data_IF_319115581607
#
_entry.id   IF_319115581607
#
_cell.length_a   1.000
_cell.length_b   1.000
_cell.length_c   1.000
_cell.angle_alpha   90.00
_cell.angle_beta   90.00
_cell.angle_gamma   90.00
#
_symmetry.space_group_name_H-M   'P 1'
#
loop_
_entity.id
_entity.type
_entity.pdbx_description
1 polymer ?
#
# COMPACT_ATOMS: atom_id res chain seq x y z
N UNK A 1 14.99 21.76 -21.01
CA UNK A 1 14.02 20.45 -21.38
C UNK A 1 12.84 21.15 -19.75
N UNK A 2 11.49 21.13 -19.94
CA UNK A 2 10.44 21.55 -19.01
C UNK A 2 10.63 21.05 -18.18
N UNK A 3 11.05 21.56 -16.91
CA UNK A 3 10.19 20.85 -15.66
C UNK A 3 8.92 21.14 -15.26
N UNK A 4 7.77 19.86 -14.69
CA UNK A 4 6.62 20.17 -15.04
C UNK A 4 6.37 20.01 -13.07
N UNK A 5 5.81 21.50 -12.67
CA UNK A 5 5.86 21.34 -11.18
C UNK A 5 4.02 20.92 -10.70
N UNK A 6 4.01 19.91 -9.76
CA UNK A 6 2.57 19.56 -9.51
C UNK A 6 2.38 20.27 -8.32
N UNK A 7 1.08 21.00 -8.00
CA UNK A 7 0.62 21.60 -6.75
C UNK A 7 0.32 20.82 -5.99
N UNK A 8 1.06 20.99 -4.32
CA UNK A 8 1.09 20.23 -3.28
C UNK A 8 -0.37 19.68 -2.93
N UNK A 9 -0.97 20.73 -3.14
CA UNK A 9 -3.16 20.33 -2.91
C UNK A 9 -2.99 19.05 -3.75
N UNK A 10 -2.89 19.22 -5.53
CA UNK A 10 -3.13 17.75 -6.19
C UNK A 10 -2.36 16.78 -5.37
N UNK A 11 -1.57 16.76 -5.12
CA UNK A 11 -0.99 15.37 -4.53
C UNK A 11 -1.65 15.39 -3.29
N UNK A 12 -1.80 15.96 -2.47
CA UNK A 12 -2.77 15.43 -1.13
C UNK A 12 -3.85 15.42 -1.33
N UNK A 13 -4.62 15.87 -2.42
CA UNK A 13 -5.91 15.34 -3.21
C UNK A 13 -6.24 13.82 -3.24
N UNK A 14 -5.10 14.10 -4.45
CA UNK A 14 -5.05 12.15 -4.89
C UNK A 14 -4.59 11.32 -4.29
N UNK A 15 -3.66 11.44 -2.87
CA UNK A 15 -3.29 10.39 -1.74
C UNK A 15 -4.38 10.54 -0.97
N UNK A 16 -5.38 11.31 -0.09
CA UNK A 16 -6.58 11.34 0.15
C UNK A 16 -7.98 10.80 -0.36
N UNK A 17 -7.70 10.39 -1.89
CA UNK A 17 -8.75 9.68 -2.84
C UNK A 17 -8.19 8.18 -2.45
N UNK A 18 -7.14 7.95 -3.08
CA UNK A 18 -6.41 6.81 -2.65
C UNK A 18 -6.63 5.97 -1.59
N UNK A 19 -5.97 7.16 -0.34
CA UNK A 19 -6.49 6.54 0.71
C UNK A 19 -7.75 5.96 1.19
N UNK A 20 -8.67 7.08 0.86
CA UNK A 20 -10.41 6.74 1.13
C UNK A 20 -11.10 5.35 0.30
N UNK A 21 -10.46 5.23 -1.07
CA UNK A 21 -10.89 3.77 -1.57
C UNK A 21 -9.81 2.56 -1.21
N UNK A 22 -8.74 2.96 -0.77
CA UNK A 22 -7.64 1.54 -0.03
C UNK A 22 -8.32 0.89 1.35
N UNK A 23 -9.59 0.76 1.51
CA UNK A 23 -10.22 0.54 2.77
C UNK A 23 -9.93 -0.98 3.19
N UNK A 24 -9.78 -1.40 4.41
CA UNK A 24 -10.10 -2.70 4.37
C UNK A 24 -10.82 -2.93 5.53
N UNK A 25 -11.91 -4.15 5.32
CA UNK A 25 -13.15 -3.49 6.19
C UNK A 25 -12.47 -4.10 8.04
N UNK A 26 -13.22 -3.78 8.48
CA UNK A 26 -13.02 -4.09 9.88
C UNK A 26 -12.54 -4.97 10.66
N UNK A 27 -13.32 -6.21 10.39
CA UNK A 27 -13.34 -7.69 10.41
C UNK A 27 -11.89 -8.38 9.82
N UNK A 28 -11.41 -8.15 8.56
CA UNK A 28 -10.20 -8.13 8.44
C UNK A 28 -9.00 -7.41 9.07
N UNK A 29 -9.16 -6.23 9.57
CA UNK A 29 -8.00 -5.22 9.53
C UNK A 29 -7.54 -5.45 11.03
N UNK A 30 -8.83 -5.52 11.95
CA UNK A 30 -8.51 -5.82 13.88
C UNK A 30 -9.65 -7.04 13.62
N UNK A 31 -8.99 -8.30 13.19
CA UNK A 31 -9.84 -9.50 13.28
C UNK A 31 -10.10 -10.01 14.65
N UNK A 32 -10.87 -10.29 15.69
CA UNK A 32 -11.41 -10.80 16.83
C UNK A 32 -10.73 -11.96 17.27
N UNK A 33 -10.16 -12.55 18.65
CA UNK A 33 -9.83 -13.59 19.15
C UNK A 33 -11.27 -14.38 19.54
N UNK A 34 -10.98 -15.54 18.83
CA UNK A 34 -11.68 -16.46 19.32
C UNK A 34 -12.36 -16.69 21.00
N UNK A 35 -10.58 -16.30 21.62
CA UNK A 35 -10.45 -16.86 23.05
C UNK A 35 -10.76 -16.06 23.99
N UNK A 36 -12.08 -15.90 23.82
CA UNK A 36 -12.54 -14.89 24.65
C UNK A 36 -14.19 -14.68 24.75
N UNK A 37 -14.95 -15.51 24.00
CA UNK A 37 -16.20 -15.56 23.80
C UNK A 37 -16.66 -16.96 24.37
N UNK A 38 -17.45 -16.50 25.53
CA UNK A 38 -18.08 -17.21 26.33
C UNK A 38 -19.12 -18.11 25.12
N UNK A 39 -19.36 -19.48 25.37
CA UNK A 39 -19.67 -20.28 24.31
C UNK A 39 -20.98 -20.47 24.54
N UNK A 40 -21.59 -19.42 25.29
CA UNK A 40 -23.34 -19.90 26.05
C UNK A 40 -24.09 -18.42 24.75
N UNK A 41 -23.15 -17.60 24.26
CA UNK A 41 -24.15 -16.18 23.50
C UNK A 41 -23.09 -16.01 22.37
N UNK A 42 -23.59 -15.74 21.03
CA UNK A 42 -23.07 -14.86 20.33
C UNK A 42 -23.12 -13.42 20.39
N UNK A 43 -22.63 -12.57 20.16
CA UNK A 43 -22.79 -11.43 20.59
C UNK A 43 -23.10 -10.66 19.91
N UNK A 44 -24.03 -10.21 20.16
CA UNK A 44 -24.74 -9.45 19.00
C UNK A 44 -24.26 -8.47 17.95
N UNK A 45 -24.64 -8.56 16.66
CA UNK A 45 -23.76 -7.14 15.82
C UNK A 45 -24.18 -6.08 15.72
N UNK A 46 -23.44 -5.29 16.26
CA UNK A 46 -23.25 -3.51 15.95
C UNK A 46 -23.63 -3.33 14.51
N UNK A 47 -23.25 -4.41 13.51
CA UNK A 47 -23.59 -3.37 12.09
C UNK A 47 -23.40 -4.71 11.37
N UNK A 48 -24.24 -4.18 10.15
CA UNK A 48 -23.72 -5.40 9.01
C UNK A 48 -22.72 -6.20 8.41
N UNK A 49 -21.82 -5.06 8.96
CA UNK A 49 -20.37 -6.00 8.35
C UNK A 49 -19.59 -6.75 9.64
N UNK A 50 -20.16 -7.17 10.74
CA UNK A 50 -19.70 -7.95 11.93
C UNK A 50 -20.62 -9.29 11.34
N UNK A 51 -21.47 -9.53 10.30
CA UNK A 51 -22.15 -10.76 10.37
C UNK A 51 -21.41 -11.70 9.64
N UNK A 52 -20.20 -11.37 9.14
CA UNK A 52 -18.91 -12.06 8.70
C UNK A 52 -18.27 -13.07 9.83
N UNK A 53 -18.15 -12.59 11.25
CA UNK A 53 -17.61 -12.75 11.64
C UNK A 53 -18.72 -13.57 12.62
N UNK A 54 -19.74 -13.63 12.70
CA UNK A 54 -20.94 -14.90 13.26
C UNK A 54 -20.89 -15.85 12.04
N UNK A 55 -20.74 -15.75 11.02
CA UNK A 55 -20.84 -16.86 10.26
C UNK A 55 -19.86 -17.75 10.60
N UNK A 56 -18.16 -17.48 11.02
CA UNK A 56 -17.09 -17.91 11.42
C UNK A 56 -17.64 -18.76 12.57
N UNK A 57 -18.34 -18.13 13.57
CA UNK A 57 -18.52 -19.08 15.18
C UNK A 57 -19.64 -20.25 14.76
N UNK A 58 -20.16 -20.44 14.00
CA UNK A 58 -20.79 -22.04 13.30
C UNK A 58 -20.08 -22.90 12.38
N UNK A 59 -18.69 -22.37 12.32
CA UNK A 59 -17.83 -23.53 11.26
C UNK A 59 -16.94 -24.54 12.39
N UNK A 60 -16.86 -25.87 11.70
CA UNK A 60 -16.73 -27.33 12.53
C UNK A 60 -15.02 -27.02 12.46
N UNK A 61 -14.07 -26.90 13.73
CA UNK A 61 -12.66 -26.44 13.98
C UNK A 61 -11.49 -27.03 12.91
N UNK A 62 -11.79 -27.58 12.30
CA UNK A 62 -10.78 -28.73 11.51
C UNK A 62 -11.22 -28.36 9.89
N UNK A 63 -11.55 -27.46 9.34
CA UNK A 63 -11.14 -26.66 7.83
C UNK A 63 -10.42 -25.35 8.11
N UNK A 64 -9.10 -25.94 7.59
CA UNK A 64 -8.64 -24.23 6.66
C UNK A 64 -8.77 -22.94 7.15
N UNK A 65 -8.06 -22.62 8.26
CA UNK A 65 -7.44 -21.02 8.70
C UNK A 65 -7.06 -20.48 7.63
N UNK A 66 -8.15 -20.17 6.84
CA UNK A 66 -7.94 -19.16 5.54
C UNK A 66 -8.35 -17.81 5.87
N UNK A 67 -9.38 -17.49 6.63
CA UNK A 67 -10.50 -16.50 7.14
C UNK A 67 -9.38 -15.33 8.01
N UNK A 68 -10.19 -14.15 8.10
CA UNK A 68 -8.98 -13.14 9.36
C UNK A 68 -8.98 -13.93 9.96
N UNK A 69 -7.67 -13.97 10.49
CA UNK A 69 -7.55 -14.60 11.44
C UNK A 69 -6.18 -13.78 12.34
N UNK A 70 -6.26 -14.00 14.09
CA UNK A 70 -5.28 -13.65 14.77
C UNK A 70 -3.79 -14.41 14.57
N UNK A 71 -3.66 -15.44 14.35
CA UNK A 71 -2.49 -16.39 14.11
C UNK A 71 -1.28 -16.19 13.43
N UNK A 72 -1.20 -15.09 13.08
CA UNK A 72 -0.31 -14.54 12.43
C UNK A 72 -0.15 -15.48 11.28
N UNK A 73 -1.89 -15.71 10.82
CA UNK A 73 -1.58 -16.84 9.03
C UNK A 73 -1.79 -16.12 7.94
N UNK A 74 -1.58 -16.05 6.55
CA UNK A 74 -2.22 -15.31 5.63
C UNK A 74 -3.29 -15.75 4.85
N UNK A 75 -4.20 -14.62 4.95
CA UNK A 75 -5.27 -14.76 4.58
C UNK A 75 -6.04 -13.57 3.07
N UNK A 76 -6.60 -13.89 2.32
CA UNK A 76 -6.79 -12.90 1.51
C UNK A 76 -8.16 -12.19 1.54
N UNK A 77 -7.92 -10.62 1.37
CA UNK A 77 -8.92 -9.80 1.64
C UNK A 77 -9.92 -9.90 0.54
N UNK A 78 -10.90 -9.60 1.21
CA UNK A 78 -12.34 -8.78 0.43
C UNK A 78 -12.09 -7.86 -0.42
N UNK A 79 -11.47 -6.61 -0.18
CA UNK A 79 -11.16 -5.90 -0.76
C UNK A 79 -10.79 -5.70 -2.17
N UNK A 80 -10.65 -4.40 -2.80
CA UNK A 80 -10.29 -4.50 -4.30
C UNK A 80 -9.34 -3.35 -4.50
N UNK A 81 -8.16 -3.59 -3.84
CA UNK A 81 -7.76 -2.74 -4.05
C UNK A 81 -7.69 -1.20 -5.75
N UNK A 82 -7.79 -2.35 -6.68
CA UNK A 82 -8.55 -1.72 -7.97
C UNK A 82 -9.60 -0.77 -7.81
N UNK A 83 -10.38 -0.62 -6.67
CA UNK A 83 -11.12 0.47 -6.75
C UNK A 83 -10.76 2.27 -6.70
N UNK A 84 -9.16 2.07 -6.14
CA UNK A 84 -8.95 3.59 -6.03
C UNK A 84 -8.45 3.44 -7.19
N UNK A 85 -8.25 3.10 -8.37
CA UNK A 85 -7.88 3.31 -10.01
C UNK A 85 -8.99 4.24 -10.45
N UNK A 86 -10.01 3.96 -9.82
CA UNK A 86 -11.61 4.42 -10.12
C UNK A 86 -11.37 5.99 -10.21
N UNK A 87 -11.80 6.62 -10.57
CA UNK A 87 -11.64 8.14 -11.29
C UNK A 87 -10.02 9.21 -10.89
N UNK A 88 -8.99 8.73 -10.88
CA UNK A 88 -7.78 8.84 -11.07
C UNK A 88 -7.69 8.88 -12.47
N UNK A 89 -7.06 10.59 -12.83
CA UNK A 89 -6.84 10.88 -14.21
C UNK A 89 -6.02 10.26 -14.85
N UNK A 90 -5.66 9.71 -15.97
CA UNK A 90 -4.77 9.20 -17.10
C UNK A 90 -4.28 7.87 -16.36
N UNK A 91 -4.32 7.50 -15.22
CA UNK A 91 -4.09 5.98 -14.57
C UNK A 91 -5.46 4.88 -14.81
N UNK A 92 -4.76 3.74 -15.45
CA UNK A 92 -5.97 2.72 -15.24
C UNK A 92 -5.05 1.75 -14.86
N UNK A 93 -6.14 0.32 -14.76
CA UNK A 93 -5.53 -0.59 -14.68
C UNK A 93 -5.52 -1.86 -15.56
N UNK A 94 -4.52 -2.58 -16.76
CA UNK A 94 -4.70 -3.36 -18.06
C UNK A 94 -5.82 -4.11 -18.04
N UNK A 95 -6.47 -3.90 -19.41
CA UNK A 95 -7.66 -5.54 -19.17
C UNK A 95 -7.12 -6.67 -18.94
N UNK A 96 -7.99 -7.24 -18.29
CA UNK A 96 -7.84 -8.52 -17.77
C UNK A 96 -7.04 -9.09 -17.02
N UNK A 97 -6.56 -7.82 -16.17
CA UNK A 97 -5.88 -8.40 -15.23
C UNK A 97 -6.92 -7.54 -13.68
N UNK A 98 -6.33 -7.97 -12.69
CA UNK A 98 -7.22 -7.88 -11.19
C UNK A 98 -5.99 -7.22 -9.91
N UNK A 99 -6.39 -6.33 -8.93
CA UNK A 99 -5.21 -6.38 -7.99
C UNK A 99 -6.19 -7.11 -6.95
N UNK A 100 -5.25 -7.81 -6.06
CA UNK A 100 -5.60 -8.99 -5.14
C UNK A 100 -4.74 -8.65 -3.73
N UNK A 101 -5.21 -8.65 -2.70
CA UNK A 101 -4.60 -8.85 -1.17
C UNK A 101 -4.56 -9.59 -0.89
N UNK A 102 -3.26 -9.74 0.45
CA UNK A 102 -3.01 -11.12 1.17
C UNK A 102 -2.89 -10.24 2.46
N UNK A 103 -3.51 -10.26 3.72
CA UNK A 103 -3.08 -10.08 4.87
C UNK A 103 -2.61 -11.33 5.86
N UNK A 104 -1.70 -10.19 6.43
CA UNK A 104 -1.47 -11.27 7.46
C UNK A 104 -1.50 -10.21 8.94
N UNK A 105 -2.05 -10.89 10.08
CA UNK A 105 -2.74 -10.31 11.51
C UNK A 105 -2.15 -11.03 12.20
N UNK A 106 -1.33 -10.33 13.75
CA UNK A 106 -0.60 -10.70 14.32
C UNK A 106 -0.49 -10.23 15.86
N UNK A 107 -1.47 -9.90 16.54
CA UNK A 107 -1.93 -9.32 17.54
C UNK A 107 -2.00 -7.36 16.98
N UNK A 108 -1.24 -6.68 17.40
CA UNK A 108 -1.33 -5.61 17.00
C UNK A 108 -0.14 -5.00 15.83
N UNK A 109 0.32 -6.30 15.24
CA UNK A 109 1.19 -6.05 13.86
C UNK A 109 0.35 -6.47 12.81
N UNK A 110 0.83 -5.86 11.38
CA UNK A 110 -0.25 -6.98 10.59
C UNK A 110 0.97 -6.50 9.19
N UNK A 111 1.04 -7.35 7.92
CA UNK A 111 1.42 -6.79 6.78
C UNK A 111 0.45 -7.29 5.67
N UNK A 112 0.06 -6.53 4.85
CA UNK A 112 -0.62 -6.87 3.72
C UNK A 112 0.47 -6.82 2.27
N UNK A 113 -0.06 -7.91 1.68
CA UNK A 113 0.94 -7.94 -0.19
C UNK A 113 -0.28 -7.93 -0.88
N UNK A 114 -0.32 -6.88 -2.44
CA UNK A 114 -0.82 -6.75 -3.25
C UNK A 114 -0.12 -7.36 -4.67
N UNK A 115 -0.89 -8.09 -5.20
CA UNK A 115 -0.84 -8.82 -6.32
C UNK A 115 -1.59 -8.31 -7.18
N UNK A 116 -0.61 -8.20 -8.89
CA UNK A 116 -1.45 -7.99 -10.36
C UNK A 116 -1.81 -9.41 -10.28
N UNK A 117 -2.94 -9.73 -10.78
CA UNK A 117 -3.31 -11.34 -10.98
C UNK A 117 -3.89 -11.58 -12.59
N UNK A 118 -4.26 -12.07 -13.23
CA UNK A 118 -5.04 -12.60 -14.61
C UNK A 118 -6.53 -12.79 -14.08
N UNK A 119 -7.41 -11.95 -14.48
CA UNK A 119 -9.11 -11.81 -14.20
C UNK A 119 -8.95 -13.28 -14.01
N UNK A 120 -9.01 -14.30 -14.97
CA UNK A 120 -9.51 -15.97 -14.84
C UNK A 120 -9.18 -16.51 -13.91
N UNK A 121 -7.46 -16.00 -13.08
CA UNK A 121 -6.66 -16.74 -11.93
C UNK A 121 -6.89 -16.25 -10.99
N UNK A 122 -7.92 -14.99 -10.19
CA UNK A 122 -8.07 -14.45 -9.24
C UNK A 122 -9.30 -15.11 -8.42
N UNK A 123 -9.94 -16.28 -8.95
CA UNK A 123 -10.91 -16.86 -8.23
C UNK A 123 -10.56 -16.88 -6.99
N UNK A 124 -11.33 -16.97 -5.86
CA UNK A 124 -10.91 -17.55 -4.41
C UNK A 124 -10.14 -19.42 -4.52
N UNK A 125 -10.50 -20.08 -5.40
CA UNK A 125 -10.13 -21.45 -5.47
C UNK A 125 -8.59 -21.42 -5.87
N UNK A 126 -8.15 -20.24 -6.76
CA UNK A 126 -7.14 -20.37 -7.18
C UNK A 126 -5.87 -19.39 -6.16
N UNK A 127 -6.32 -18.78 -6.05
CA UNK A 127 -6.05 -17.37 -4.80
C UNK A 127 -5.82 -18.07 -3.65
N UNK A 128 -6.52 -19.33 -2.70
CA UNK A 128 -6.36 -19.89 -1.61
C UNK A 128 -4.91 -20.95 -2.32
N UNK A 129 -4.77 -21.59 -3.20
CA UNK A 129 -3.63 -22.38 -3.17
C UNK A 129 -2.08 -21.89 -2.93
N UNK A 130 -1.99 -20.58 -3.15
CA UNK A 130 -0.77 -19.64 -2.82
C UNK A 130 -1.06 -19.55 -1.26
N UNK A 131 -1.56 -19.76 -0.63
CA UNK A 131 -1.61 -19.69 1.31
C UNK A 131 -1.32 -21.11 1.21
N UNK A 132 -1.34 -22.41 0.82
CA UNK A 132 -0.82 -24.04 0.91
C UNK A 132 0.64 -23.86 0.40
N UNK A 133 0.88 -23.75 -0.50
CA UNK A 133 2.15 -23.18 -0.61
C UNK A 133 2.91 -22.22 0.48
N UNK A 134 2.96 -20.71 0.42
CA UNK A 134 2.95 -20.14 1.97
C UNK A 134 3.19 -20.50 3.00
N UNK A 135 2.33 -20.98 3.71
CA UNK A 135 2.12 -21.46 5.28
C UNK A 135 3.34 -22.92 5.19
N UNK A 136 3.61 -23.75 4.16
CA UNK A 136 4.71 -24.71 4.45
C UNK A 136 5.74 -24.92 4.96
N UNK A 137 6.71 -24.27 5.02
CA UNK A 137 7.80 -24.16 5.41
C UNK A 137 8.66 -23.03 6.67
N UNK A 138 8.70 -24.40 7.46
CA UNK A 138 9.25 -24.56 8.90
C UNK A 138 9.70 -22.41 9.57
N UNK A 139 8.70 -22.75 10.90
CA UNK A 139 8.97 -22.01 12.04
C UNK A 139 9.54 -20.52 12.11
N UNK A 140 10.05 -19.88 11.17
CA UNK A 140 10.82 -18.83 11.28
C UNK A 140 11.36 -18.27 10.01
N UNK A 141 10.49 -18.10 8.64
CA UNK A 141 10.71 -17.13 7.52
C UNK A 141 8.91 -17.60 6.90
N UNK A 142 8.03 -16.35 7.32
CA UNK A 142 6.44 -16.24 7.04
C UNK A 142 7.14 -15.78 5.35
N UNK A 143 6.65 -17.12 4.45
CA UNK A 143 6.85 -16.59 3.10
C UNK A 143 5.77 -16.17 2.45
N UNK A 144 5.66 -14.73 1.73
CA UNK A 144 4.47 -14.09 1.21
C UNK A 144 3.70 -15.07 0.20
N UNK A 145 3.07 -15.16 0.36
CA UNK A 145 1.85 -16.02 -0.30
C UNK A 145 1.80 -15.09 -1.95
N UNK A 146 2.11 -15.79 -2.67
CA UNK A 146 2.34 -15.83 -4.24
C UNK A 146 1.14 -16.32 -5.44
N UNK A 147 0.27 -15.80 -5.62
CA UNK A 147 -0.54 -16.45 -6.48
C UNK A 147 -0.15 -16.57 -8.06
N UNK A 148 -0.45 -18.00 -8.51
CA UNK A 148 0.13 -18.45 -10.07
C UNK A 148 -0.14 -17.45 -10.86
N UNK A 149 0.43 -16.53 -11.91
CA UNK A 149 0.43 -15.40 -12.85
C UNK A 149 0.53 -14.23 -12.15
N UNK A 150 0.86 -13.95 -11.07
CA UNK A 150 0.94 -13.01 -10.35
C UNK A 150 2.30 -12.47 -11.73
N UNK A 151 1.54 -11.21 -11.66
CA UNK A 151 3.17 -10.16 -12.10
C UNK A 151 3.90 -9.73 -11.06
N UNK A 152 5.57 -9.98 -11.48
CA UNK A 152 6.74 -9.36 -10.65
C UNK A 152 6.59 -8.07 -9.78
N UNK A 153 5.66 -7.07 -9.92
CA UNK A 153 5.42 -5.63 -9.38
C UNK A 153 4.13 -5.26 -9.76
N UNK A 154 3.17 -4.91 -9.04
CA UNK A 154 1.67 -4.60 -9.51
C UNK A 154 1.99 -3.26 -10.41
N UNK A 155 2.64 -2.37 -10.12
CA UNK A 155 3.09 -1.66 -11.12
C UNK A 155 2.88 -1.59 -12.61
N UNK A 156 3.11 -2.98 -13.22
CA UNK A 156 3.50 -3.58 -14.49
C UNK A 156 1.66 -3.67 -14.81
N UNK A 157 0.85 -3.87 -14.11
CA UNK A 157 -0.52 -4.25 -14.21
C UNK A 157 -1.00 -2.82 -14.36
N UNK A 158 -0.50 -1.40 -14.39
CA UNK A 158 -0.78 -0.24 -14.72
C UNK A 158 -0.77 0.28 -16.45
N UNK A 159 -1.56 0.47 -16.94
CA UNK A 159 -1.29 1.59 -17.97
C UNK A 159 -2.16 3.06 -17.91
N UNK A 160 -1.73 4.08 -18.93
CA UNK A 160 -1.92 5.39 -18.80
C UNK A 160 -1.23 6.10 -19.78
N UNK A 161 -2.09 7.66 -19.60
CA UNK A 161 -1.54 8.56 -20.64
C UNK A 161 -0.48 9.26 -20.49
N UNK A 162 0.66 8.43 -19.53
CA UNK A 162 2.04 9.13 -19.53
C UNK A 162 1.74 10.56 -19.44
N UNK A 163 1.01 11.40 -18.40
CA UNK A 163 0.93 12.45 -18.90
C UNK A 163 1.86 12.84 -17.30
N UNK A 164 2.48 14.11 -17.01
CA UNK A 164 2.85 14.46 -15.95
C UNK A 164 1.96 13.96 -14.63
N UNK A 165 0.57 13.90 -14.59
CA UNK A 165 0.00 13.66 -13.82
C UNK A 165 0.23 12.16 -13.05
N UNK A 166 -0.37 11.76 -14.33
CA UNK A 166 -0.02 10.02 -13.99
C UNK A 166 1.10 9.60 -13.44
N UNK A 167 2.19 10.19 -13.93
CA UNK A 167 3.37 9.77 -13.02
C UNK A 167 3.47 9.94 -11.47
N UNK A 168 2.86 10.88 -11.06
CA UNK A 168 2.83 11.71 -9.66
C UNK A 168 1.92 10.38 -9.10
N UNK A 169 0.64 10.12 -9.87
CA UNK A 169 -0.32 9.11 -9.25
C UNK A 169 0.28 8.03 -9.21
N UNK A 170 1.15 7.30 -10.21
CA UNK A 170 1.42 6.47 -9.68
C UNK A 170 2.39 6.21 -8.74
N UNK A 171 2.82 6.93 -8.58
CA UNK A 171 3.93 7.22 -7.42
C UNK A 171 3.66 6.93 -6.07
N UNK A 172 2.18 7.98 -5.95
CA UNK A 172 1.52 8.10 -4.61
C UNK A 172 1.27 6.47 -4.48
N UNK A 173 0.47 5.97 -5.65
CA UNK A 173 -0.39 4.51 -5.73
C UNK A 173 0.43 3.46 -5.43
N UNK A 174 1.67 3.17 -5.70
CA UNK A 174 2.78 2.61 -5.28
C UNK A 174 2.88 2.23 -3.54
N UNK A 175 3.24 3.28 -3.17
CA UNK A 175 3.50 3.77 -1.57
C UNK A 175 2.16 3.54 -0.85
N UNK A 176 0.89 4.05 -0.96
CA UNK A 176 0.07 3.23 -0.40
C UNK A 176 -0.59 2.16 -0.98
N UNK A 177 -0.11 1.28 -1.92
CA UNK A 177 -0.86 -0.33 -2.05
C UNK A 177 0.25 -0.93 -1.55
N UNK A 178 1.97 -0.77 -1.49
CA UNK A 178 2.86 -1.10 -0.22
C UNK A 178 2.26 -0.82 1.70
N UNK A 179 1.42 -0.09 1.79
CA UNK A 179 1.04 0.16 2.55
C UNK A 179 -0.03 -0.85 3.44
N UNK A 180 -0.84 -0.89 2.20
CA UNK A 180 -2.15 -1.40 2.50
C UNK A 180 -2.06 -2.64 3.50
N UNK A 181 -2.92 -2.68 4.31
CA UNK A 181 -2.83 -4.06 4.82
C UNK A 181 -1.65 -4.15 6.40
N UNK A 182 -0.67 -2.84 6.47
CA UNK A 182 0.32 -2.33 7.22
C UNK A 182 -0.42 -1.84 8.98
N UNK A 183 0.05 -2.77 9.75
CA UNK A 183 -0.47 -2.40 10.73
C UNK A 183 1.01 -2.06 12.01
N UNK A 184 1.40 -1.21 13.05
CA UNK A 184 2.08 -1.15 13.90
C UNK A 184 3.57 -1.16 13.40
N UNK A 185 4.31 -2.04 13.59
CA UNK A 185 5.81 -2.05 13.33
C UNK A 185 6.23 -2.05 11.27
N UNK A 186 5.04 -2.43 10.63
CA UNK A 186 5.23 -2.32 9.42
C UNK A 186 4.76 -0.84 8.85
N UNK A 187 3.96 -0.01 9.28
CA UNK A 187 3.84 1.11 9.09
C UNK A 187 5.43 1.77 8.76
N UNK A 188 5.45 2.25 7.36
CA UNK A 188 6.38 3.69 7.33
C UNK A 188 5.34 4.95 6.81
N UNK A 189 5.08 4.54 5.57
CA UNK A 189 4.30 5.92 4.46
C UNK A 189 3.07 6.48 4.77
N UNK A 190 2.37 5.72 5.59
CA UNK A 190 1.30 6.36 6.88
C UNK A 190 1.87 7.28 7.69
N UNK A 191 3.28 7.47 8.11
CA UNK A 191 3.60 8.61 8.85
C UNK A 191 4.38 9.60 7.97
N UNK A 192 4.34 9.53 6.52
CA UNK A 192 4.76 10.79 5.62
C UNK A 192 3.77 11.88 5.46
N UNK A 193 4.08 13.00 5.46
CA UNK A 193 3.48 14.18 4.91
C UNK A 193 3.88 14.97 4.02
N UNK A 194 3.10 15.40 2.85
CA UNK A 194 3.54 15.91 1.92
C UNK A 194 4.20 17.31 2.64
N UNK A 195 5.66 18.03 1.94
CA UNK A 195 5.74 19.46 1.84
C UNK A 195 6.51 20.28 0.20
N UNK A 196 6.08 21.22 0.37
CA UNK A 196 6.82 22.14 -0.29
C UNK A 196 7.74 23.49 0.57
N UNK A 197 7.92 23.05 1.67
CA UNK A 197 8.83 24.19 2.37
C UNK A 197 9.18 23.11 3.69
N UNK A 198 10.06 23.95 4.42
CA UNK A 198 10.30 23.27 5.57
C UNK A 198 9.44 23.88 6.20
N UNK A 199 8.78 22.49 7.45
CA UNK A 199 8.32 22.73 8.45
C UNK A 199 9.31 23.90 9.43
N UNK A 200 8.16 24.54 10.09
CA UNK A 200 9.00 26.44 10.93
C UNK A 200 8.80 25.56 12.30
N UNK A 201 8.18 24.25 12.39
CA UNK A 201 8.32 24.09 14.00
C UNK A 201 9.79 23.94 14.59
N UNK A 202 10.65 23.80 13.87
CA UNK A 202 12.05 22.66 13.83
C UNK A 202 12.97 23.55 13.45
N UNK A 203 14.38 23.65 14.12
CA UNK A 203 15.92 23.71 13.30
C UNK A 203 16.00 22.60 12.64
N UNK A 204 16.62 22.68 11.06
CA UNK A 204 16.76 21.09 10.48
C UNK A 204 18.24 21.70 10.25
N UNK A 205 18.89 20.30 9.97
CA UNK A 205 20.13 19.95 9.88
C UNK A 205 20.25 18.78 8.43
N UNK A 206 20.89 19.95 7.01
CA UNK A 206 20.56 18.93 6.05
C UNK A 206 22.10 17.72 6.23
N UNK A 207 21.56 16.55 5.67
CA UNK A 207 22.45 15.58 5.31
C UNK A 207 23.20 15.36 3.92
N UNK A 208 22.75 16.01 3.15
CA UNK A 208 23.04 16.11 1.56
C UNK A 208 23.94 17.59 1.65
N UNK A 209 25.02 17.48 0.71
CA UNK A 209 25.79 18.70 0.19
C UNK A 209 25.65 19.59 -0.47
N UNK A 210 23.90 19.28 -0.88
CA UNK A 210 23.90 20.72 -1.44
C UNK A 210 22.45 20.70 -1.23
N UNK A 211 21.42 21.38 -0.36
CA UNK A 211 20.07 21.55 0.13
C UNK A 211 19.52 21.73 -1.38
N UNK A 212 18.49 20.86 -1.54
CA UNK A 212 17.17 21.14 -2.52
C UNK A 212 16.86 22.65 -2.10
N UNK A 213 16.72 23.73 -3.25
CA UNK A 213 16.10 25.18 -3.55
C UNK A 213 14.71 24.97 -3.46
N UNK A 214 14.20 23.88 -3.93
CA UNK A 214 12.64 23.40 -4.18
C UNK A 214 12.25 22.42 -3.66
N UNK A 215 11.30 22.38 -2.94
CA UNK A 215 10.94 21.35 -2.17
C UNK A 215 9.26 20.88 -3.06
N UNK A 216 8.88 21.78 -4.15
CA UNK A 216 7.80 21.08 -4.64
C UNK A 216 7.55 19.99 -5.37
N UNK A 217 7.03 19.41 -5.67
CA UNK A 217 6.58 18.15 -6.28
C UNK A 217 6.78 18.56 -7.97
N UNK A 218 7.83 18.02 -8.68
CA UNK A 218 8.18 18.09 -9.67
C UNK A 218 7.89 16.75 -10.84
N UNK A 219 8.06 17.22 -12.55
CA UNK A 219 7.97 15.47 -13.18
C UNK A 219 9.28 16.07 -14.08
N UNK A 220 9.75 15.48 -15.08
CA UNK A 220 10.69 15.78 -15.94
C UNK A 220 10.39 14.69 -16.83
N UNK A 221 10.21 14.84 -17.63
CA UNK A 221 9.41 13.70 -19.07
C UNK A 221 10.68 13.81 -20.20
N UNK A 222 11.61 12.76 -20.39
CA UNK A 222 12.23 12.67 -21.15
C UNK A 222 11.90 12.46 -22.51
N UNK A 223 13.05 13.06 -23.60
CA UNK A 223 12.35 12.74 -24.96
C UNK A 223 12.14 11.25 -25.55
N UNK A 224 12.60 10.54 -25.20
CA UNK A 224 12.65 8.80 -24.94
C UNK A 224 11.19 8.31 -24.29
N UNK A 225 10.83 8.96 -23.99
CA UNK A 225 9.34 8.81 -23.62
C UNK A 225 9.98 8.20 -21.55
N UNK A 226 11.07 8.30 -21.18
CA UNK A 226 11.18 8.21 -19.86
C UNK A 226 10.78 8.98 -19.23
N UNK A 227 10.39 9.01 -17.84
CA UNK A 227 10.21 9.91 -16.80
C UNK A 227 10.60 9.92 -15.22
N UNK A 228 10.83 11.02 -14.62
CA UNK A 228 11.21 11.15 -13.49
C UNK A 228 10.12 12.21 -12.74
N UNK A 229 10.07 11.15 -11.73
CA UNK A 229 8.93 12.04 -10.66
C UNK A 229 9.93 12.07 -9.23
N UNK A 230 9.68 13.66 -8.88
CA UNK A 230 10.59 13.91 -7.28
C UNK A 230 9.53 14.67 -6.47
N UNK A 231 9.60 14.29 -4.92
CA UNK A 231 8.72 15.19 -4.66
C UNK A 231 9.21 15.04 -2.61
N UNK A 232 8.55 15.80 -1.91
CA UNK A 232 9.48 15.45 -1.00
C UNK A 232 8.38 15.33 0.41
N UNK A 233 8.56 14.82 1.67
CA UNK A 233 7.75 14.16 3.01
C UNK A 233 8.15 14.64 4.19
N UNK A 234 7.61 15.21 5.10
CA UNK A 234 8.27 15.33 6.45
C UNK A 234 7.45 13.58 7.21
N UNK A 235 8.56 13.24 7.87
CA UNK A 235 8.16 12.13 8.49
C UNK A 235 7.52 12.65 9.94
N UNK A 236 6.41 12.15 10.34
CA UNK A 236 5.81 12.90 11.82
C UNK A 236 6.19 12.00 12.78
N UNK A 237 6.33 10.37 12.72
CA UNK A 237 6.91 10.40 14.10
C UNK A 237 8.42 9.50 13.70
N UNK A 238 8.82 9.33 14.60
CA UNK A 238 10.18 9.25 15.35
C UNK A 238 10.73 8.32 14.60
N UNK A 239 11.94 7.96 14.05
CA UNK A 239 12.43 9.43 13.57
C UNK A 239 12.01 10.86 12.79
N UNK A 240 11.78 11.73 13.20
CA UNK A 240 11.42 13.17 12.68
C UNK A 240 12.67 13.33 11.44
N UNK A 241 12.08 13.19 10.31
CA UNK A 241 13.16 13.50 8.70
C UNK A 241 12.72 13.82 7.96
N UNK A 242 12.95 15.21 6.95
CA UNK A 242 12.89 15.24 5.77
C UNK A 242 12.88 14.19 4.67
N UNK A 243 12.40 13.49 3.84
CA UNK A 243 12.35 12.51 2.94
C UNK A 243 12.63 13.08 1.42
N UNK A 244 13.62 12.94 0.48
CA UNK A 244 13.12 13.05 -1.22
C UNK A 244 13.09 11.62 -1.53
N UNK A 245 11.78 11.54 -2.43
CA UNK A 245 11.80 10.63 -3.32
C UNK A 245 11.65 10.86 -4.27
N UNK A 246 12.29 10.29 -4.99
CA UNK A 246 12.57 10.06 -6.95
C UNK A 246 11.96 8.64 -7.19
N UNK A 247 11.22 9.05 -8.66
CA UNK A 247 11.09 7.73 -9.17
C UNK A 247 11.21 8.01 -10.17
N UNK A 248 11.80 6.86 -11.13
CA UNK A 248 12.28 7.12 -13.01
C UNK A 248 11.31 5.43 -13.16
N UNK A 249 10.65 6.05 -14.12
CA UNK A 249 9.83 5.52 -15.18
C UNK A 249 10.61 4.72 -16.15
N UNK A 250 10.81 4.02 -16.92
CA UNK A 250 11.45 3.73 -17.92
C UNK A 250 10.25 4.03 -19.53
N UNK A 251 10.45 3.62 -20.58
CA UNK A 251 9.52 4.84 -21.40
C UNK A 251 7.86 4.16 -22.18
N UNK A 252 7.76 2.95 -21.37
CA UNK A 252 6.64 2.29 -21.63
C UNK A 252 6.11 1.74 -21.29
N UNK A 253 6.30 1.80 -19.71
CA UNK A 253 5.35 1.40 -18.13
C UNK A 253 5.56 2.36 -16.98
N UNK A 254 4.74 1.74 -15.92
CA UNK A 254 4.34 2.60 -15.02
C UNK A 254 5.28 1.69 -13.64
N UNK A 255 5.95 0.70 -13.75
CA UNK A 255 7.18 0.04 -13.07
C UNK A 255 8.03 1.76 -12.68
N UNK A 256 8.71 1.39 -11.70
CA UNK A 256 9.49 2.84 -11.02
C UNK A 256 10.65 1.94 -10.70
N UNK A 257 11.82 2.86 -11.07
CA UNK A 257 13.07 2.62 -9.98
C UNK A 257 12.62 3.38 -8.82
N UNK A 258 12.68 3.56 -7.53
CA UNK A 258 12.14 4.30 -6.17
C UNK A 258 13.59 4.25 -5.71
N UNK A 259 13.23 6.00 -5.04
CA UNK A 259 14.69 5.92 -4.05
C UNK A 259 13.80 6.98 -3.30
N UNK A 260 14.19 6.51 -1.62
CA UNK A 260 13.79 7.38 -0.68
C UNK A 260 14.73 7.47 -0.10
N UNK A 261 15.35 8.65 0.44
CA UNK A 261 16.03 9.07 1.08
C UNK A 261 16.07 10.27 2.23
N UNK A 262 16.59 10.31 3.38
CA UNK A 262 16.42 11.32 4.76
C UNK A 262 17.92 12.29 4.14
N UNK A 263 17.13 13.25 3.45
CA UNK A 263 17.73 14.42 3.62
C UNK A 263 17.94 15.52 4.87
N UNK A 264 17.19 15.63 5.46
CA UNK A 264 17.52 16.48 6.30
C UNK A 264 16.74 15.94 8.11
N UNK A 265 17.26 16.41 8.94
CA UNK A 265 17.04 16.21 10.25
C UNK A 265 16.48 16.83 11.41
N UNK A 266 15.92 16.77 12.48
CA UNK A 266 15.98 17.82 13.46
C UNK A 266 17.26 18.06 13.80
N UNK A 267 17.96 19.55 14.54
CA UNK A 267 19.07 19.56 14.35
C UNK A 267 18.56 18.77 16.64
N UNK A 268 19.57 18.66 17.26
CA UNK A 268 19.01 17.81 18.36
C UNK A 268 19.75 19.38 19.45
N UNK A 269 18.94 19.67 20.15
CA UNK A 269 18.49 20.83 20.95
C UNK A 269 19.59 20.28 22.27
#
# INVERSE_FOLDING_TARGET
MPIQTVPLATCQKIRQHIVSALVLPNSENHPRSLSGINDDEPPEPDSLGDLGSLFSLGGMPELETYTPNCNGQWFISAANPGDALMKLPGLKLKSALRLVTYLLRSGTDGMGMVWAVPEMLSTTAHLQKALVKGSAVGVDVLQIPQPNGSLSDVMEALAGDRSPLSFVIASILRRELKELGALGKSCDWSHHRFINALPTQRNWQWRVPTPPKDLSPKVLIYPDNRATTEFFTCRITAPVAIYQHVDQYGANHYRASSTSRAIAIPKKV
#
